data_IF_031939526062
#
_entry.id   IF_031939526062
#
_cell.length_a   1.000
_cell.length_b   1.000
_cell.length_c   1.000
_cell.angle_alpha   90.00
_cell.angle_beta   90.00
_cell.angle_gamma   90.00
#
_symmetry.space_group_name_H-M   'P 1'
#
loop_
_entity.id
_entity.type
_entity.pdbx_description
1 polymer ?
2 polymer ?
3 water ?
#
loop_
_entity_poly.entity_id
_entity_poly.type
_entity_poly.pdbx_seq_one_letter_code
_entity_poly.pdbx_strand_id
2 'polydeoxyribonucleotide' '(DT)(DC)(DG)(DC)(DG)(DC)(DG)(DC)(DG)(DC)(DG)(DC)(DG)' ?
#
# COMPACT_ATOMS: atom_id res chain seq x y z
N UNK A 9 3.07 9.03 9.96
CA UNK A 9 2.69 10.22 9.21
C UNK A 9 1.44 10.06 8.36
N UNK A 10 0.60 11.06 8.49
CA UNK A 10 -0.48 11.30 7.55
C UNK A 10 0.12 11.56 6.19
N UNK A 11 1.32 12.14 6.14
CA UNK A 11 1.94 12.39 4.84
C UNK A 11 2.31 11.09 4.12
N UNK A 12 2.89 10.15 4.85
CA UNK A 12 3.21 8.84 4.27
C UNK A 12 1.94 8.20 3.76
N UNK A 13 0.90 8.24 4.59
CA UNK A 13 -0.30 7.52 4.22
C UNK A 13 -0.93 8.20 3.03
N UNK A 14 -0.93 9.53 2.99
CA UNK A 14 -1.44 10.24 1.81
C UNK A 14 -0.66 9.84 0.56
N UNK A 15 0.66 9.77 0.70
CA UNK A 15 1.51 9.45 -0.45
C UNK A 15 1.29 8.00 -0.96
N UNK A 16 1.05 7.08 -0.04
CA UNK A 16 0.73 5.71 -0.42
C UNK A 16 -0.60 5.65 -1.15
N UNK A 17 -1.60 6.34 -0.60
CA UNK A 17 -2.92 6.26 -1.18
C UNK A 17 -2.90 6.95 -2.53
N UNK A 18 -2.09 7.98 -2.63
CA UNK A 18 -2.02 8.71 -3.90
C UNK A 18 -1.36 7.84 -4.99
N UNK A 19 -0.34 7.08 -4.59
CA UNK A 19 0.25 6.10 -5.49
C UNK A 19 -0.80 5.09 -6.02
N UNK A 20 -1.55 4.52 -5.08
CA UNK A 20 -2.61 3.59 -5.46
C UNK A 20 -3.71 4.28 -6.32
N UNK A 21 -4.05 5.52 -6.01
CA UNK A 21 -5.03 6.22 -6.86
C UNK A 21 -4.58 6.29 -8.31
N UNK A 22 -3.31 6.59 -8.52
CA UNK A 22 -2.78 6.74 -9.88
C UNK A 22 -2.44 5.41 -10.55
N UNK A 23 -2.07 4.41 -9.75
CA UNK A 23 -1.57 3.18 -10.36
C UNK A 23 -2.49 1.99 -10.29
N UNK A 24 -3.54 2.06 -9.48
CA UNK A 24 -4.34 0.88 -9.19
C UNK A 24 -3.52 -0.20 -8.48
N UNK A 25 -3.94 -1.45 -8.69
CA UNK A 25 -3.39 -2.62 -8.01
C UNK A 25 -1.87 -2.57 -8.02
N UNK A 26 -1.26 -2.63 -6.82
CA UNK A 26 0.18 -2.55 -6.68
C UNK A 26 0.68 -3.40 -5.52
N UNK A 27 1.93 -3.85 -5.62
CA UNK A 27 2.59 -4.52 -4.50
C UNK A 27 3.36 -3.49 -3.67
N UNK A 28 3.74 -3.87 -2.46
CA UNK A 28 4.53 -2.96 -1.63
C UNK A 28 5.84 -2.59 -2.35
N UNK A 29 6.38 -3.51 -3.14
CA UNK A 29 7.63 -3.25 -3.79
C UNK A 29 7.50 -2.08 -4.79
N UNK A 30 6.41 -2.10 -5.57
CA UNK A 30 6.00 -0.98 -6.43
C UNK A 30 6.05 0.36 -5.71
N UNK A 31 5.42 0.38 -4.54
CA UNK A 31 5.16 1.62 -3.80
C UNK A 31 6.46 2.13 -3.12
N UNK A 32 7.18 1.25 -2.42
CA UNK A 32 8.35 1.79 -1.67
C UNK A 32 9.48 2.31 -2.56
N UNK A 33 9.66 1.73 -3.73
CA UNK A 33 10.73 2.22 -4.58
C UNK A 33 10.38 3.58 -5.15
N UNK A 34 9.11 3.81 -5.50
CA UNK A 34 8.72 5.09 -6.08
C UNK A 34 8.76 6.16 -5.01
N UNK A 35 8.27 5.83 -3.82
CA UNK A 35 8.17 6.79 -2.73
C UNK A 35 9.49 6.98 -1.98
N UNK A 36 10.47 6.12 -2.26
CA UNK A 36 11.74 6.11 -1.53
C UNK A 36 11.54 6.03 -0.03
N UNK A 37 10.77 5.03 0.43
CA UNK A 37 10.57 4.74 1.85
C UNK A 37 11.05 3.28 2.10
N UNK A 38 11.22 2.88 3.36
CA UNK A 38 11.52 1.46 3.63
C UNK A 38 10.27 0.66 3.30
N UNK A 39 10.46 -0.55 2.83
CA UNK A 39 9.36 -1.50 2.58
C UNK A 39 8.57 -1.72 3.86
N UNK A 40 9.25 -1.89 4.99
CA UNK A 40 8.53 -2.16 6.23
C UNK A 40 7.64 -0.95 6.61
N UNK A 41 8.11 0.29 6.35
CA UNK A 41 7.28 1.45 6.66
C UNK A 41 6.05 1.48 5.76
N UNK A 42 6.23 1.19 4.47
CA UNK A 42 5.05 1.19 3.63
C UNK A 42 4.09 0.04 4.06
N UNK A 43 4.63 -1.14 4.34
CA UNK A 43 3.73 -2.21 4.77
C UNK A 43 3.01 -1.86 6.08
N UNK A 44 3.71 -1.26 7.06
CA UNK A 44 3.05 -0.90 8.34
C UNK A 44 1.81 -0.05 8.00
N UNK A 45 2.02 0.94 7.14
CA UNK A 45 0.91 1.83 6.80
C UNK A 45 -0.17 1.18 5.94
N UNK A 46 0.20 0.27 5.03
CA UNK A 46 -0.83 -0.42 4.24
C UNK A 46 -1.75 -1.24 5.15
N UNK A 47 -1.14 -1.97 6.09
CA UNK A 47 -1.93 -2.81 7.02
C UNK A 47 -2.81 -1.92 7.88
N UNK A 48 -2.25 -0.82 8.37
CA UNK A 48 -3.08 0.18 9.10
C UNK A 48 -4.23 0.79 8.28
N UNK A 49 -3.95 1.12 7.02
CA UNK A 49 -5.01 1.64 6.14
C UNK A 49 -6.04 0.57 5.81
N UNK A 50 -5.61 -0.68 5.77
CA UNK A 50 -6.55 -1.75 5.51
C UNK A 50 -7.53 -1.86 6.72
N UNK A 51 -6.97 -1.67 7.92
CA UNK A 51 -7.76 -1.84 9.14
C UNK A 51 -8.78 -0.72 9.15
N UNK A 52 -8.43 0.41 8.55
CA UNK A 52 -9.32 1.58 8.53
C UNK A 52 -10.18 1.70 7.27
N UNK A 53 -10.28 0.59 6.55
CA UNK A 53 -11.10 0.44 5.36
C UNK A 53 -10.81 1.44 4.26
N UNK A 54 -9.56 1.90 4.18
CA UNK A 54 -9.16 2.80 3.11
C UNK A 54 -8.49 2.09 1.91
N UNK A 55 -7.85 0.94 2.14
CA UNK A 55 -7.28 0.13 1.07
C UNK A 55 -7.63 -1.33 1.36
N UNK A 56 -7.44 -2.20 0.39
CA UNK A 56 -7.63 -3.63 0.68
C UNK A 56 -6.62 -4.44 -0.07
N UNK A 57 -6.34 -5.62 0.45
CA UNK A 57 -5.41 -6.47 -0.27
C UNK A 57 -6.13 -7.73 -0.69
N UNK A 58 -5.62 -8.32 -1.76
CA UNK A 58 -6.01 -9.64 -2.21
C UNK A 58 -4.75 -10.46 -2.23
N UNK A 59 -4.90 -11.72 -1.85
CA UNK A 59 -3.77 -12.61 -1.69
C UNK A 59 -4.09 -13.96 -2.33
N UNK A 60 -3.06 -14.58 -2.85
CA UNK A 60 -3.17 -15.88 -3.49
C UNK A 60 -1.92 -16.65 -3.12
N UNK A 61 -2.09 -17.79 -2.44
CA UNK A 61 -0.96 -18.60 -2.00
C UNK A 61 0.13 -17.79 -1.27
N UNK A 62 1.40 -17.97 -1.67
CA UNK A 62 2.50 -17.18 -1.08
C UNK A 62 2.88 -15.93 -1.88
N UNK A 63 1.99 -15.52 -2.78
CA UNK A 63 2.28 -14.39 -3.67
C UNK A 63 2.34 -13.08 -2.94
N UNK A 64 2.94 -12.10 -3.58
CA UNK A 64 2.89 -10.76 -3.04
C UNK A 64 1.47 -10.33 -2.93
N UNK A 65 1.06 -9.86 -1.75
CA UNK A 65 -0.27 -9.27 -1.67
C UNK A 65 -0.31 -8.11 -2.65
N UNK A 66 -1.50 -7.86 -3.17
CA UNK A 66 -1.70 -6.75 -4.08
C UNK A 66 -2.70 -5.82 -3.48
N UNK A 67 -2.36 -4.53 -3.47
CA UNK A 67 -3.11 -3.55 -2.72
C UNK A 67 -3.88 -2.64 -3.68
N UNK A 68 -5.04 -2.17 -3.25
CA UNK A 68 -5.73 -1.12 -4.00
C UNK A 68 -6.61 -0.28 -3.07
N UNK A 69 -7.10 0.84 -3.57
CA UNK A 69 -8.05 1.64 -2.82
C UNK A 69 -9.41 0.94 -2.72
N UNK A 70 -10.02 1.04 -1.56
CA UNK A 70 -11.41 0.65 -1.39
C UNK A 70 -12.26 1.54 -2.33
N UNK A 71 -13.21 0.94 -3.06
CA UNK A 71 -14.25 1.71 -3.79
C UNK A 71 -13.81 2.86 -4.71
#
# INVERSE_FOLDING_TARGET
GSHMASSAENEIEMRICDYLRRHGRSTVQDIFKELKLEKSTVNRHLYSLQASKQVFKTVEDNKRPVWNLVES
#
